data_IF_904060963776
#
_entry.id   IF_904060963776
#
_cell.length_a   1.000
_cell.length_b   1.000
_cell.length_c   1.000
_cell.angle_alpha   90.00
_cell.angle_beta   90.00
_cell.angle_gamma   90.00
#
_symmetry.space_group_name_H-M   'P 1'
#
loop_
_entity.id
_entity.type
_entity.pdbx_description
1 polymer ?
#
# COMPACT_ATOMS: atom_id res chain seq x y z
N UNK A 1 -19.62 -5.74 30.69
CA UNK A 1 -19.63 -6.67 29.86
C UNK A 1 -19.57 -8.27 29.41
N UNK A 2 -20.66 -9.00 28.55
CA UNK A 2 -19.75 -10.11 28.49
C UNK A 2 -18.27 -10.61 27.95
N UNK A 3 -17.56 -11.68 28.12
CA UNK A 3 -16.80 -11.98 27.52
C UNK A 3 -16.77 -12.68 26.04
N UNK A 4 -18.35 -13.12 25.83
CA UNK A 4 -18.38 -13.82 24.85
C UNK A 4 -19.07 -12.74 23.83
N UNK A 5 -19.73 -11.35 24.04
CA UNK A 5 -19.82 -10.76 23.05
C UNK A 5 -18.83 -9.61 22.75
N UNK A 6 -18.16 -9.63 23.76
CA UNK A 6 -16.90 -9.11 23.58
C UNK A 6 -16.22 -9.44 22.11
N UNK A 7 -15.87 -11.29 22.67
CA UNK A 7 -15.26 -12.01 21.40
C UNK A 7 -16.01 -11.92 19.36
N UNK A 8 -17.27 -11.28 20.24
CA UNK A 8 -18.30 -11.38 19.01
C UNK A 8 -17.93 -10.15 18.02
N UNK A 9 -17.83 -9.21 18.69
CA UNK A 9 -17.15 -7.77 18.19
C UNK A 9 -16.03 -7.87 18.09
N UNK A 10 -14.94 -8.57 18.56
CA UNK A 10 -13.48 -8.60 17.70
C UNK A 10 -13.35 -9.96 16.54
N UNK A 11 -14.65 -10.41 16.43
CA UNK A 11 -14.59 -11.11 15.30
C UNK A 11 -15.16 -10.53 13.91
N UNK A 12 -16.01 -9.81 14.17
CA UNK A 12 -16.80 -8.46 13.29
C UNK A 12 -15.88 -7.62 12.93
N UNK A 13 -15.02 -6.93 14.07
CA UNK A 13 -13.95 -5.97 13.67
C UNK A 13 -12.85 -6.91 13.11
N UNK A 14 -12.35 -7.70 13.29
CA UNK A 14 -11.33 -8.64 12.31
C UNK A 14 -11.92 -9.11 11.09
N UNK A 15 -13.48 -9.42 10.54
CA UNK A 15 -13.38 -9.22 9.23
C UNK A 15 -13.51 -7.61 8.39
N UNK A 16 -13.99 -6.69 9.00
CA UNK A 16 -13.73 -5.51 8.40
C UNK A 16 -12.28 -4.91 8.26
N UNK A 17 -12.17 -5.70 9.08
CA UNK A 17 -10.32 -5.39 9.12
C UNK A 17 -9.45 -5.84 7.85
N UNK A 18 -9.91 -7.11 7.49
CA UNK A 18 -9.34 -7.54 6.72
C UNK A 18 -9.39 -7.15 5.25
N UNK A 19 -11.23 -6.65 5.17
CA UNK A 19 -11.48 -5.91 4.03
C UNK A 19 -10.67 -4.53 3.33
N UNK A 20 -10.72 -3.79 4.62
CA UNK A 20 -9.77 -2.31 4.84
C UNK A 20 -8.49 -3.02 4.26
N UNK A 21 -7.68 -4.25 4.62
CA UNK A 21 -6.66 -5.13 4.22
C UNK A 21 -6.32 -4.98 2.49
N UNK A 22 -7.73 -5.52 1.99
CA UNK A 22 -8.01 -5.91 0.68
C UNK A 22 -7.91 -4.88 -0.17
N UNK A 23 -8.68 -3.84 0.19
CA UNK A 23 -8.68 -2.30 -0.15
C UNK A 23 -7.69 -1.62 -0.53
N UNK A 24 -7.01 -1.11 0.60
CA UNK A 24 -5.47 -0.25 0.64
C UNK A 24 -4.43 -1.41 0.12
N UNK A 25 -4.50 -2.75 0.24
CA UNK A 25 -3.44 -3.35 -1.40
C UNK A 25 -3.77 -2.85 -3.08
N UNK A 26 -5.27 -2.99 -3.52
CA UNK A 26 -5.69 -2.38 -4.19
C UNK A 26 -5.12 -1.24 -4.40
N UNK A 27 -5.26 0.01 -3.97
CA UNK A 27 -5.13 0.79 -4.18
C UNK A 27 -3.67 1.35 -4.11
N UNK A 28 -3.06 0.21 -3.20
CA UNK A 28 -1.38 0.21 -3.35
C UNK A 28 -0.92 -0.21 -4.91
N UNK A 29 -1.43 -1.24 -5.41
CA UNK A 29 -1.31 -1.92 -6.53
C UNK A 29 -1.55 -0.63 -7.60
N UNK A 30 -2.38 -0.22 -7.64
CA UNK A 30 -3.38 0.95 -8.81
C UNK A 30 -2.24 2.55 -8.31
N UNK A 31 -1.43 2.51 -7.64
CA UNK A 31 -0.71 3.68 -7.22
C UNK A 31 0.75 3.45 -8.07
N UNK A 32 1.16 1.89 -7.50
CA UNK A 32 2.44 1.41 -8.50
C UNK A 32 1.99 1.25 -9.79
N UNK A 33 0.75 0.98 -10.30
CA UNK A 33 1.09 1.03 -11.63
C UNK A 33 1.30 2.45 -12.39
N UNK A 34 0.07 2.97 -11.94
CA UNK A 34 0.41 4.97 -12.10
C UNK A 34 2.06 5.23 -12.13
N UNK A 35 2.69 5.14 -10.97
CA UNK A 35 4.01 5.60 -11.04
C UNK A 35 4.93 4.56 -12.54
N UNK A 36 4.63 3.36 -12.37
CA UNK A 36 5.35 2.84 -13.26
C UNK A 36 5.33 3.39 -14.88
N UNK A 37 3.94 4.12 -14.65
CA UNK A 37 3.34 4.77 -16.51
C UNK A 37 4.36 5.99 -16.25
N UNK A 38 4.20 7.24 -14.84
CA UNK A 38 4.79 7.75 -15.02
C UNK A 38 6.60 7.80 -15.45
N UNK A 39 7.33 6.91 -14.45
CA UNK A 39 8.28 6.18 -15.12
C UNK A 39 8.60 6.45 -16.48
N UNK A 40 8.09 5.31 -16.97
CA UNK A 40 8.02 5.45 -18.68
C UNK A 40 7.77 6.93 -19.48
N UNK A 41 7.15 7.79 -19.02
CA UNK A 41 6.86 8.74 -19.23
C UNK A 41 7.89 9.58 -19.29
N UNK A 42 8.63 9.97 -17.96
CA UNK A 42 9.93 10.64 -17.50
C UNK A 42 11.20 10.04 -18.66
N UNK A 43 11.17 8.17 -18.82
CA UNK A 43 12.01 8.13 -19.57
C UNK A 43 12.30 8.53 -20.99
N UNK A 44 10.44 8.65 -21.34
CA UNK A 44 10.28 8.85 -22.81
C UNK A 44 10.95 10.63 -23.06
N UNK A 45 10.87 11.15 -22.43
CA UNK A 45 10.75 12.39 -22.24
C UNK A 45 12.47 12.81 -22.04
N UNK A 46 12.98 12.30 -21.36
CA UNK A 46 14.54 11.96 -21.65
C UNK A 46 15.10 11.96 -22.50
N UNK A 47 14.95 10.20 -23.48
CA UNK A 47 15.15 10.32 -24.61
C UNK A 47 14.92 11.17 -25.73
N UNK A 48 13.82 12.31 -25.56
CA UNK A 48 13.69 13.00 -26.42
C UNK A 48 14.17 14.21 -26.61
N UNK A 49 15.04 14.31 -25.23
CA UNK A 49 15.90 15.88 -25.10
C UNK A 49 16.83 15.19 -25.68
N UNK A 50 18.13 13.89 -25.36
CA UNK A 50 18.97 13.65 -26.22
C UNK A 50 19.32 13.59 -27.30
N UNK A 51 17.68 13.22 -28.07
CA UNK A 51 17.33 13.48 -29.62
C UNK A 51 17.88 14.62 -29.70
N UNK A 52 17.17 15.37 -29.09
CA UNK A 52 16.78 17.16 -29.60
C UNK A 52 18.45 17.74 -29.58
N UNK A 53 19.32 17.40 -28.49
CA UNK A 53 20.78 17.30 -28.09
C UNK A 53 21.72 17.41 -29.46
N UNK A 54 21.39 15.64 -29.63
CA UNK A 54 22.18 15.49 -30.81
C UNK A 54 21.93 16.11 -32.26
N UNK A 55 20.53 16.40 -32.17
CA UNK A 55 20.50 16.94 -33.44
C UNK A 55 20.49 18.40 -33.61
N UNK A 56 20.87 19.08 -32.86
CA UNK A 56 21.46 20.38 -32.55
C UNK A 56 22.68 20.26 -32.86
N UNK A 57 24.02 19.37 -31.82
CA UNK A 57 25.14 19.00 -32.51
C UNK A 57 25.45 18.74 -33.82
N UNK A 58 24.69 18.43 -34.27
CA UNK A 58 24.13 17.37 -35.97
C UNK A 58 24.17 18.64 -36.60
N UNK A 59 23.57 19.93 -36.61
CA UNK A 59 23.00 21.18 -36.97
C UNK A 59 24.36 22.11 -37.10
N UNK A 60 24.84 22.10 -35.75
CA UNK A 60 26.44 22.70 -35.52
C UNK A 60 27.56 22.00 -36.36
N UNK A 61 28.18 21.07 -36.46
CA UNK A 61 28.83 20.10 -36.90
C UNK A 61 28.55 20.21 -38.61
N UNK A 62 27.13 20.75 -39.12
CA UNK A 62 27.18 20.73 -40.62
C UNK A 62 27.93 21.82 -41.58
N UNK A 63 28.42 21.29 -42.90
CA UNK A 63 29.38 21.88 -43.51
C UNK A 63 29.07 23.59 -43.77
N UNK A 64 27.66 23.84 -43.71
CA UNK A 64 27.03 24.97 -43.91
C UNK A 64 26.01 25.36 -43.19
N UNK A 65 26.19 26.35 -42.38
CA UNK A 65 25.68 27.60 -41.14
C UNK A 65 24.13 28.00 -41.85
N UNK A 66 23.11 27.17 -40.99
CA UNK A 66 21.76 27.41 -41.53
C UNK A 66 20.95 27.89 -40.02
N UNK A 67 21.15 29.00 -39.90
CA UNK A 67 20.55 29.91 -38.88
C UNK A 67 18.88 29.44 -38.88
N UNK A 68 18.09 29.35 -39.35
CA UNK A 68 16.65 28.74 -39.35
C UNK A 68 16.80 27.15 -38.49
N UNK A 69 17.97 26.47 -38.94
CA UNK A 69 18.00 24.87 -38.09
C UNK A 69 18.43 24.89 -37.28
N UNK A 70 19.35 25.91 -37.37
CA UNK A 70 19.74 25.99 -35.70
C UNK A 70 18.42 26.73 -34.85
N UNK A 71 17.76 27.69 -35.09
CA UNK A 71 16.68 28.23 -34.33
C UNK A 71 16.03 27.37 -34.21
N UNK A 72 15.68 26.46 -34.86
CA UNK A 72 14.63 25.10 -34.66
C UNK A 72 14.97 24.00 -33.95
N UNK A 73 16.45 23.58 -33.73
CA UNK A 73 16.49 22.53 -33.08
C UNK A 73 16.95 23.18 -31.33
N UNK A 74 17.45 24.49 -31.75
CA UNK A 74 17.31 25.11 -29.88
C UNK A 74 15.75 24.81 -29.80
N UNK A 75 14.79 25.90 -30.47
CA UNK A 75 13.54 25.69 -29.34
C UNK A 75 13.13 24.09 -29.72
N UNK A 76 13.36 22.60 -30.23
CA UNK A 76 13.19 21.41 -29.60
C UNK A 76 13.72 20.84 -28.51
N UNK A 77 14.76 21.54 -28.02
CA UNK A 77 15.81 21.28 -26.95
C UNK A 77 14.57 22.31 -25.90
N UNK A 78 14.42 23.10 -25.74
CA UNK A 78 13.53 23.90 -24.71
C UNK A 78 12.16 23.56 -24.31
N UNK A 79 11.66 22.94 -25.59
CA UNK A 79 10.44 22.09 -25.54
C UNK A 79 10.81 20.72 -25.08
N UNK A 80 11.58 20.20 -25.32
CA UNK A 80 11.79 18.83 -24.50
C UNK A 80 12.29 19.02 -23.10
N UNK A 81 12.96 19.84 -22.85
CA UNK A 81 13.38 20.17 -20.80
C UNK A 81 11.69 20.96 -20.43
N UNK A 82 11.62 21.67 -20.87
CA UNK A 82 10.40 21.31 -20.39
C UNK A 82 8.81 20.18 -20.17
N UNK A 83 9.03 19.43 -21.52
CA UNK A 83 8.11 18.34 -20.91
C UNK A 83 8.66 17.33 -20.20
N UNK A 84 10.13 17.26 -19.81
CA UNK A 84 11.13 16.46 -18.99
C UNK A 84 11.02 17.21 -17.27
N UNK A 85 10.91 18.35 -17.23
CA UNK A 85 10.40 19.12 -15.99
C UNK A 85 8.94 18.06 -15.69
N UNK A 86 8.01 18.73 -16.53
CA UNK A 86 7.03 18.52 -16.07
C UNK A 86 6.48 16.73 -15.60
N UNK A 87 7.23 15.92 -16.65
CA UNK A 87 7.01 14.54 -16.49
C UNK A 87 8.07 13.95 -15.14
N UNK A 88 8.59 14.62 -14.82
CA UNK A 88 9.49 14.47 -13.47
C UNK A 88 8.64 15.14 -12.34
N UNK A 89 7.85 16.10 -12.35
CA UNK A 89 7.14 16.39 -11.05
C UNK A 89 5.86 15.37 -11.30
N UNK A 90 4.99 14.95 -12.46
CA UNK A 90 4.57 13.88 -12.38
C UNK A 90 4.68 12.96 -11.79
N UNK A 91 6.17 12.20 -11.99
CA UNK A 91 6.48 11.13 -11.21
C UNK A 91 6.31 11.33 -9.75
N UNK A 92 7.28 12.46 -9.72
CA UNK A 92 7.13 12.53 -7.58
C UNK A 92 5.53 12.30 -7.09
N UNK A 93 4.87 12.98 -7.93
CA UNK A 93 3.91 13.18 -7.49
C UNK A 93 2.97 11.80 -7.24
N UNK A 94 3.90 10.94 -8.28
CA UNK A 94 2.66 9.19 -7.67
C UNK A 94 3.83 8.71 -6.74
N UNK A 95 5.76 8.71 -7.21
CA UNK A 95 5.85 8.58 -5.89
C UNK A 95 5.85 8.64 -4.51
N UNK A 96 5.04 10.05 -4.45
CA UNK A 96 4.46 10.62 -2.76
C UNK A 96 3.12 9.84 -3.17
N UNK A 97 2.39 9.59 -3.93
CA UNK A 97 0.86 8.70 -3.72
C UNK A 97 1.19 7.74 -3.53
N UNK A 98 2.45 6.56 -4.04
CA UNK A 98 2.59 5.12 -3.53
C UNK A 98 3.12 5.02 -2.41
N UNK A 99 3.71 5.93 -1.65
CA UNK A 99 4.63 6.14 -0.41
C UNK A 99 3.38 5.92 0.26
N UNK A 100 2.36 6.69 0.54
CA UNK A 100 1.21 7.13 1.22
C UNK A 100 0.28 5.70 1.40
N UNK A 101 -0.02 5.03 0.34
CA UNK A 101 -0.86 4.09 -0.12
C UNK A 101 -0.32 2.97 0.44
N UNK A 102 1.31 2.68 0.31
CA UNK A 102 2.25 2.02 1.19
C UNK A 102 1.94 1.77 2.80
N UNK A 103 1.82 3.13 3.44
CA UNK A 103 2.00 3.39 4.62
C UNK A 103 0.56 3.29 4.95
N UNK A 104 -0.42 3.39 4.65
CA UNK A 104 -1.59 2.87 4.91
C UNK A 104 -1.95 1.52 4.35
N UNK A 105 -1.90 0.47 3.46
CA UNK A 105 -2.05 -0.55 3.35
C UNK A 105 -1.06 -1.18 4.72
N UNK A 106 0.33 -1.11 5.38
CA UNK A 106 1.09 -1.60 6.36
C UNK A 106 0.53 -1.27 7.51
N UNK A 107 -0.20 -0.20 7.83
CA UNK A 107 -0.93 0.65 8.67
C UNK A 107 -2.73 -0.38 9.18
N UNK A 108 -3.30 -0.72 8.19
CA UNK A 108 -4.52 -2.01 8.14
C UNK A 108 -3.90 -2.65 8.58
N UNK A 109 -2.69 -3.89 8.14
CA UNK A 109 -2.03 -4.99 8.34
C UNK A 109 -2.00 -5.08 9.41
N UNK A 110 -1.05 -3.89 10.38
CA UNK A 110 -0.75 -3.72 11.28
C UNK A 110 -1.86 -4.24 12.56
N UNK A 111 -2.85 -3.28 11.94
CA UNK A 111 -4.41 -3.28 12.71
C UNK A 111 -5.09 -4.85 12.91
N UNK A 112 -4.85 -5.56 11.45
CA UNK A 112 -5.22 -6.69 11.37
C UNK A 112 -4.68 -7.67 12.38
N UNK A 113 -3.50 -8.13 12.60
CA UNK A 113 -2.44 -8.23 13.12
C UNK A 113 -2.93 -8.10 14.67
N UNK A 114 -2.90 -6.77 15.15
CA UNK A 114 -3.32 -6.80 16.58
C UNK A 114 -5.15 -7.15 17.08
N UNK A 115 -5.83 -7.28 16.33
CA UNK A 115 -6.96 -7.39 16.43
C UNK A 115 -7.05 -8.80 16.47
N UNK A 116 -6.34 -9.88 15.27
CA UNK A 116 -6.20 -10.88 15.83
C UNK A 116 -5.52 -11.98 16.40
N UNK A 117 -4.66 -11.00 16.81
CA UNK A 117 -3.42 -11.21 18.58
C UNK A 117 -4.81 -11.35 19.63
N UNK A 118 -5.40 -9.86 19.81
CA UNK A 118 -6.38 -9.64 20.57
C UNK A 118 -7.54 -11.27 20.76
N UNK A 119 -8.12 -11.33 19.61
CA UNK A 119 -8.98 -12.58 19.25
C UNK A 119 -8.73 -13.84 19.85
N UNK A 120 -7.26 -14.42 19.40
CA UNK A 120 -6.72 -15.16 19.79
C UNK A 120 -6.71 -15.46 21.37
N UNK A 121 -6.32 -14.23 22.14
CA UNK A 121 -5.99 -14.49 23.71
C UNK A 121 -7.33 -14.40 24.41
N UNK A 122 -8.30 -14.06 23.61
CA UNK A 122 -9.74 -14.07 24.07
C UNK A 122 -10.50 -15.11 24.23
N UNK A 123 -10.52 -15.80 23.40
CA UNK A 123 -10.96 -17.47 22.57
C UNK A 123 -9.94 -17.95 24.08
N UNK A 124 -8.62 -17.84 23.85
CA UNK A 124 -8.25 -19.35 24.85
C UNK A 124 -8.88 -19.32 26.31
N UNK A 125 -8.87 -17.48 26.73
CA UNK A 125 -9.67 -17.30 27.93
C UNK A 125 -10.87 -18.13 27.96
N UNK A 126 -12.08 -17.88 26.96
CA UNK A 126 -13.09 -18.18 27.39
C UNK A 126 -12.97 -19.77 27.47
N UNK A 127 -11.81 -20.26 26.36
CA UNK A 127 -12.13 -22.37 26.67
C UNK A 127 -12.13 -22.35 28.03
N UNK A 128 -10.98 -21.80 28.47
CA UNK A 128 -10.30 -22.10 30.27
C UNK A 128 -10.99 -22.02 30.87
N UNK A 129 -12.06 -20.33 30.57
CA UNK A 129 -13.28 -20.59 32.00
C UNK A 129 -14.14 -21.41 31.62
N UNK A 130 -14.60 -22.31 30.48
CA UNK A 130 -15.73 -23.22 30.08
C UNK A 130 -15.11 -24.55 31.22
N UNK A 131 -13.53 -24.59 30.68
CA UNK A 131 -12.83 -25.83 31.43
C UNK A 131 -12.77 -25.53 33.04
N UNK A 132 -12.71 -24.65 33.40
CA UNK A 132 -12.51 -24.94 34.62
C UNK A 132 -13.95 -24.51 35.43
N UNK A 133 -14.91 -24.45 34.83
CA UNK A 133 -16.51 -24.40 35.09
C UNK A 133 -16.64 -25.62 35.09
N UNK A 134 -16.45 -26.80 34.26
CA UNK A 134 -16.78 -27.99 33.63
C UNK A 134 -15.95 -28.81 34.99
N UNK A 135 -15.26 -28.60 35.26
CA UNK A 135 -14.01 -29.24 36.20
C UNK A 135 -14.96 -28.43 37.82
N UNK A 136 -15.52 -27.73 38.05
CA UNK A 136 -16.26 -27.41 39.32
C UNK A 136 -17.23 -28.11 39.05
N UNK A 137 -18.04 -27.97 38.33
CA UNK A 137 -19.67 -28.71 38.09
C UNK A 137 -19.38 -30.02 38.27
N UNK A 138 -18.34 -30.92 38.06
CA UNK A 138 -17.81 -32.68 38.36
C UNK A 138 -17.56 -32.69 39.63
N UNK A 139 -16.54 -31.74 40.30
CA UNK A 139 -16.79 -31.65 41.64
C UNK A 139 -17.45 -32.03 42.40
N UNK A 140 -18.75 -30.36 42.14
CA UNK A 140 -19.91 -30.58 43.11
C UNK A 140 -20.82 -32.06 42.78
N UNK A 141 -20.73 -32.44 41.75
CA UNK A 141 -21.73 -33.51 41.00
C UNK A 141 -20.86 -35.10 42.18
N UNK A 142 -19.84 -35.56 42.04
CA UNK A 142 -19.01 -36.21 42.91
C UNK A 142 -19.83 -35.80 44.66
N UNK A 143 -19.34 -34.88 45.29
CA UNK A 143 -19.85 -34.24 46.09
C UNK A 143 -21.26 -34.71 46.53
N UNK A 144 -22.21 -34.28 46.03
CA UNK A 144 -23.48 -34.84 46.02
C UNK A 144 -23.86 -35.93 45.88
N UNK A 145 -23.00 -36.59 45.33
CA UNK A 145 -23.24 -38.23 44.98
C UNK A 145 -22.70 -38.86 46.26
N UNK A 146 -21.71 -38.71 46.80
CA UNK A 146 -20.98 -39.04 48.23
C UNK A 146 -22.13 -38.59 49.41
N UNK A 147 -22.79 -37.64 49.52
CA UNK A 147 -23.65 -37.00 50.56
C UNK A 147 -24.48 -37.48 50.34
N UNK A 148 -25.39 -38.84 49.32
CA UNK A 148 -26.46 -39.38 49.02
C UNK A 148 -26.25 -41.03 49.30
N UNK A 149 -24.98 -41.14 49.65
CA UNK A 149 -24.54 -42.46 49.92
C UNK A 149 -24.71 -42.59 51.92
#
# INVERSE_FOLDING_TARGET
MDRKRHFAALTGLGAVQRLQVAAARAELADAMDALATKEEAAEASRRQLQTSERYYEDVLAAASFDPDAMRRAGLAILVAEDRLAETRDARHQAEAAEGAARAEWHGHRLRARAIGEHRRRMHRKLVQTAEDKAAVDLIALAASKEAAR
#
